data_IF_602606504550
#
_entry.id   IF_602606504550
#
_cell.length_a   1.000
_cell.length_b   1.000
_cell.length_c   1.000
_cell.angle_alpha   90.00
_cell.angle_beta   90.00
_cell.angle_gamma   90.00
#
_symmetry.space_group_name_H-M   'P 1'
#
loop_
_entity.id
_entity.type
_entity.pdbx_description
1 polymer ?
#
# COMPACT_ATOMS: atom_id res chain seq x y z
N UNK A 1 -21.40 -4.15 -6.48
CA UNK A 1 -20.34 -4.89 -6.67
C UNK A 1 -19.48 -4.67 -7.66
N UNK A 2 -18.00 -4.85 -7.40
CA UNK A 2 -17.33 -4.52 -8.69
C UNK A 2 -16.92 -5.98 -9.19
N UNK A 3 -17.46 -5.66 -10.33
CA UNK A 3 -16.78 -7.34 -11.51
C UNK A 3 -15.69 -7.83 -10.85
N UNK A 4 -15.95 -8.94 -10.67
CA UNK A 4 -14.53 -9.89 -10.80
C UNK A 4 -13.72 -9.89 -11.95
N UNK A 5 -12.44 -9.36 -11.62
CA UNK A 5 -11.71 -9.45 -12.69
C UNK A 5 -11.88 -10.25 -13.58
N UNK A 6 -11.91 -10.95 -14.84
CA UNK A 6 -11.68 -12.09 -15.89
C UNK A 6 -9.99 -11.80 -15.59
N UNK A 7 -9.11 -12.94 -15.38
CA UNK A 7 -8.07 -13.22 -15.96
C UNK A 7 -7.30 -12.38 -16.84
N UNK A 8 -6.66 -11.12 -16.71
CA UNK A 8 -5.87 -10.73 -17.83
C UNK A 8 -4.33 -11.20 -17.84
N UNK A 9 -4.41 -11.99 -18.74
CA UNK A 9 -3.05 -12.16 -19.25
C UNK A 9 -2.02 -11.28 -18.83
N UNK A 10 -1.34 -11.73 -17.65
CA UNK A 10 0.15 -11.07 -17.16
C UNK A 10 0.36 -10.09 -18.30
N UNK A 11 0.36 -8.79 -17.24
CA UNK A 11 1.02 -7.12 -17.91
C UNK A 11 2.74 -7.86 -17.56
N UNK A 12 2.83 -7.48 -19.06
CA UNK A 12 4.70 -7.91 -19.46
C UNK A 12 5.00 -6.50 -18.50
N UNK A 13 5.85 -6.51 -17.47
CA UNK A 13 6.63 -5.16 -16.75
C UNK A 13 7.69 -4.55 -17.59
N UNK A 14 8.48 -3.67 -17.50
CA UNK A 14 9.36 -2.95 -18.61
C UNK A 14 10.38 -4.34 -18.41
N UNK A 15 10.99 -4.10 -19.82
CA UNK A 15 12.04 -5.07 -20.04
C UNK A 15 13.38 -3.67 -19.69
N UNK A 16 14.41 -3.74 -18.88
CA UNK A 16 15.97 -3.46 -19.46
C UNK A 16 17.03 -4.60 -18.52
N UNK A 17 17.80 -4.95 -19.65
CA UNK A 17 19.28 -5.43 -19.38
C UNK A 17 19.26 -7.25 -18.17
N UNK A 18 18.66 -8.34 -19.10
CA UNK A 18 19.31 -9.40 -18.88
C UNK A 18 18.25 -10.43 -17.62
N UNK A 19 17.79 -10.78 -18.27
CA UNK A 19 16.82 -12.08 -17.48
C UNK A 19 15.30 -11.94 -17.61
N UNK A 20 14.37 -12.45 -18.47
CA UNK A 20 12.93 -12.60 -18.45
C UNK A 20 13.21 -13.35 -16.94
N UNK A 21 12.29 -12.38 -16.47
CA UNK A 21 12.12 -12.88 -15.25
C UNK A 21 10.82 -14.38 -15.02
N UNK A 22 11.32 -15.29 -14.89
CA UNK A 22 9.95 -16.33 -15.26
C UNK A 22 8.95 -15.86 -14.41
N UNK A 23 7.64 -16.14 -14.17
CA UNK A 23 5.93 -15.75 -13.86
C UNK A 23 6.40 -16.66 -12.49
N UNK A 24 7.33 -16.12 -11.34
CA UNK A 24 7.30 -16.65 -10.23
C UNK A 24 5.94 -16.43 -9.95
N UNK A 25 5.36 -17.42 -9.33
CA UNK A 25 3.93 -17.66 -8.38
C UNK A 25 4.50 -17.46 -7.27
N UNK A 26 4.47 -16.80 -6.28
CA UNK A 26 4.64 -16.67 -4.55
C UNK A 26 3.87 -17.37 -3.96
N UNK A 27 3.73 -18.20 -3.09
CA UNK A 27 3.10 -18.84 -2.43
C UNK A 27 2.26 -18.33 -1.27
N UNK A 28 3.59 -17.27 -0.38
CA UNK A 28 2.96 -16.19 0.45
C UNK A 28 4.08 -14.65 0.64
N UNK A 29 3.80 -14.79 1.44
CA UNK A 29 4.31 -12.78 1.80
C UNK A 29 5.90 -13.42 2.54
N UNK A 30 6.60 -14.38 2.93
CA UNK A 30 7.35 -14.49 3.32
C UNK A 30 8.67 -14.74 2.14
N UNK A 31 8.42 -15.96 1.27
CA UNK A 31 8.49 -15.77 -0.26
C UNK A 31 8.98 -14.78 -1.22
N UNK A 32 7.88 -14.05 -0.62
CA UNK A 32 7.75 -12.43 -1.73
C UNK A 32 8.64 -11.74 -0.87
N UNK A 33 9.27 -11.79 0.28
CA UNK A 33 9.63 -10.77 1.04
C UNK A 33 11.56 -11.65 1.17
N UNK A 34 11.27 -12.50 1.07
CA UNK A 34 13.05 -12.90 0.67
C UNK A 34 13.52 -13.04 -0.84
N UNK A 35 12.87 -13.22 -1.84
CA UNK A 35 13.43 -12.89 -2.75
C UNK A 35 13.60 -10.95 -2.68
N UNK A 36 12.21 -10.77 -2.63
CA UNK A 36 13.09 -8.90 -2.58
C UNK A 36 13.86 -8.69 -2.10
N UNK A 37 14.19 -9.17 -0.84
CA UNK A 37 15.80 -9.00 -0.12
C UNK A 37 16.94 -9.82 -1.19
N UNK A 38 16.79 -10.53 -1.88
CA UNK A 38 18.09 -11.22 -2.32
C UNK A 38 18.05 -10.47 -3.48
N UNK A 39 17.17 -10.23 -4.30
CA UNK A 39 16.88 -9.75 -5.74
C UNK A 39 16.87 -8.05 -6.34
N UNK A 40 16.03 -7.42 -5.03
CA UNK A 40 16.03 -6.08 -5.66
C UNK A 40 17.35 -5.24 -5.72
N UNK A 41 17.79 -4.70 -6.61
CA UNK A 41 18.12 -3.36 -7.57
C UNK A 41 17.53 -2.39 -7.42
N UNK A 42 17.40 -1.26 -6.34
CA UNK A 42 17.07 -0.07 -7.01
C UNK A 42 17.66 0.77 -8.06
N UNK A 43 16.83 1.06 -8.85
CA UNK A 43 17.47 1.95 -10.09
C UNK A 43 18.30 3.07 -9.75
N UNK A 44 18.68 3.66 -8.68
CA UNK A 44 19.57 4.77 -8.91
C UNK A 44 20.05 3.96 -6.93
N UNK A 45 21.42 4.97 -6.94
CA UNK A 45 22.12 4.68 -5.85
C UNK A 45 21.60 6.16 -4.36
N UNK A 46 20.09 6.59 -5.00
CA UNK A 46 19.99 7.31 -3.56
C UNK A 46 19.42 6.45 -2.75
N UNK A 47 18.73 5.67 -3.13
CA UNK A 47 17.64 4.85 -2.06
C UNK A 47 18.89 4.17 -1.00
N UNK A 48 18.27 4.25 0.03
CA UNK A 48 18.33 3.18 1.07
C UNK A 48 19.05 1.63 1.17
N UNK A 49 19.68 1.24 2.20
CA UNK A 49 20.11 -0.05 1.58
C UNK A 49 19.48 -0.74 2.32
N UNK A 50 18.14 -0.62 3.53
CA UNK A 50 16.95 -1.17 4.12
C UNK A 50 15.46 -1.29 3.45
N UNK A 51 15.37 -2.31 3.03
CA UNK A 51 13.79 -2.50 2.62
C UNK A 51 13.15 -2.28 3.78
N UNK A 52 11.61 -1.36 3.70
CA UNK A 52 10.49 -1.19 4.66
C UNK A 52 9.58 -2.26 4.28
N UNK A 53 9.39 -3.53 4.67
CA UNK A 53 8.06 -4.49 3.53
C UNK A 53 6.82 -3.99 4.36
N UNK A 54 6.03 -4.79 3.51
CA UNK A 54 4.15 -4.45 4.41
C UNK A 54 4.06 -5.24 5.19
N UNK A 55 3.38 -4.79 6.22
CA UNK A 55 2.91 -4.75 7.55
C UNK A 55 1.87 -4.95 8.11
N UNK A 56 0.86 -6.03 8.47
CA UNK A 56 -0.59 -6.51 8.63
C UNK A 56 -0.63 -8.01 8.46
N UNK A 57 -2.12 -8.53 8.85
CA UNK A 57 -2.46 -9.86 8.60
C UNK A 57 -2.37 -10.19 6.96
N UNK A 58 -2.44 -11.61 6.84
CA UNK A 58 -2.13 -11.85 5.36
C UNK A 58 -3.22 -12.04 5.12
N UNK A 59 -4.09 -12.01 5.66
CA UNK A 59 -6.28 -11.85 4.46
C UNK A 59 -6.52 -10.50 5.20
N UNK A 60 -5.96 -9.61 5.13
CA UNK A 60 -6.13 -7.75 5.53
C UNK A 60 -7.61 -7.63 4.54
N UNK A 61 -8.89 -7.40 4.69
CA UNK A 61 -9.92 -6.80 3.57
C UNK A 61 -9.53 -5.56 3.49
N UNK A 62 -8.82 -4.25 4.27
CA UNK A 62 -8.51 -3.30 3.95
C UNK A 62 -6.92 -2.84 4.00
N UNK A 63 -6.36 -2.86 3.09
CA UNK A 63 -4.84 -2.50 2.23
C UNK A 63 -4.66 -0.95 2.63
N UNK A 64 -3.97 0.09 3.05
CA UNK A 64 -3.31 1.56 2.72
C UNK A 64 -1.89 1.29 1.95
N UNK A 65 -1.79 1.71 1.45
CA UNK A 65 -0.50 1.93 0.29
C UNK A 65 -0.13 3.26 0.07
N UNK A 66 0.96 3.72 0.77
CA UNK A 66 1.50 4.61 0.85
C UNK A 66 2.79 4.78 -0.29
N UNK A 67 3.59 6.01 0.19
CA UNK A 67 4.52 6.74 -0.87
C UNK A 67 5.62 5.80 -1.26
N UNK A 68 6.62 6.21 -0.15
CA UNK A 68 7.91 5.45 0.16
C UNK A 68 8.34 5.29 1.89
N UNK A 69 9.22 4.63 2.25
CA UNK A 69 9.16 4.81 3.52
C UNK A 69 10.27 6.02 4.06
N UNK A 70 9.99 6.51 5.23
CA UNK A 70 11.01 8.08 5.29
C UNK A 70 12.03 7.37 6.47
N UNK A 71 12.42 8.58 6.76
CA UNK A 71 13.88 7.81 7.52
C UNK A 71 13.68 7.53 9.37
N UNK A 72 12.42 7.19 9.43
CA UNK A 72 12.12 6.97 10.65
C UNK A 72 11.55 5.23 10.50
N UNK A 73 11.34 5.64 9.25
CA UNK A 73 10.92 3.60 8.59
C UNK A 73 11.93 2.88 8.53
N UNK A 74 12.95 3.98 7.65
CA UNK A 74 13.82 2.92 7.00
C UNK A 74 15.05 2.54 8.50
N UNK A 75 14.98 3.40 9.51
CA UNK A 75 15.73 3.19 10.70
C UNK A 75 14.88 1.77 11.32
N UNK A 76 13.74 2.05 11.61
CA UNK A 76 13.03 0.91 11.80
C UNK A 76 12.98 -0.44 11.25
N UNK A 77 12.58 -0.68 10.05
CA UNK A 77 12.77 -1.91 9.30
C UNK A 77 11.11 -1.75 8.85
N UNK A 78 9.90 -0.66 9.78
CA UNK A 78 8.33 -0.94 9.47
C UNK A 78 7.96 0.07 9.00
N UNK A 79 6.76 -0.09 8.18
CA UNK A 79 6.10 0.76 7.32
C UNK A 79 5.39 2.08 8.32
N UNK A 80 4.96 3.22 8.33
CA UNK A 80 3.93 3.92 9.02
C UNK A 80 4.54 4.43 10.51
N UNK A 81 5.83 4.29 11.31
CA UNK A 81 6.42 4.70 12.61
C UNK A 81 6.59 6.05 12.57
N UNK A 82 6.66 6.88 11.76
CA UNK A 82 7.27 8.22 12.06
C UNK A 82 5.91 9.10 11.91
N UNK A 83 6.19 10.60 12.36
CA UNK A 83 4.89 11.56 12.30
C UNK A 83 3.85 10.93 11.27
N UNK A 84 3.98 11.36 10.15
CA UNK A 84 3.06 10.67 8.87
C UNK A 84 2.34 9.20 9.45
N UNK A 85 2.74 7.92 10.13
CA UNK A 85 2.47 7.39 10.82
C UNK A 85 1.39 7.49 11.78
N UNK A 86 2.12 8.19 12.59
CA UNK A 86 1.37 8.78 13.75
C UNK A 86 -0.45 9.37 13.56
N UNK A 87 -0.16 10.07 12.70
CA UNK A 87 -1.07 10.45 12.34
C UNK A 87 -2.03 9.76 11.51
N UNK A 88 -2.09 8.90 10.85
CA UNK A 88 -2.25 7.78 10.12
C UNK A 88 -3.00 6.74 11.38
N UNK A 89 -2.04 6.33 12.34
CA UNK A 89 -2.83 5.90 13.63
C UNK A 89 -4.08 6.30 14.06
N UNK A 90 -3.60 7.98 14.76
CA UNK A 90 -4.77 8.75 15.06
C UNK A 90 -6.20 8.79 14.39
N UNK A 91 -5.86 8.76 12.84
CA UNK A 91 -6.69 9.13 11.93
C UNK A 91 -7.82 7.67 12.06
N UNK A 92 -7.31 6.01 11.73
CA UNK A 92 -7.83 4.85 11.87
C UNK A 92 -8.37 5.12 13.44
N UNK A 93 -8.17 5.31 14.32
CA UNK A 93 -8.45 5.59 15.56
C UNK A 93 -9.68 5.92 15.81
N UNK A 94 -9.92 7.10 15.35
CA UNK A 94 -10.85 7.92 14.95
C UNK A 94 -12.40 7.63 14.05
N UNK A 95 -11.88 6.83 13.12
CA UNK A 95 -12.68 6.00 12.45
C UNK A 95 -13.12 4.59 12.69
N UNK A 96 -12.91 4.58 14.11
CA UNK A 96 -13.04 3.31 14.71
C UNK A 96 -12.36 1.98 14.00
N UNK A 97 -11.51 1.96 13.15
CA UNK A 97 -10.68 1.36 12.36
C UNK A 97 -9.60 0.06 13.18
N UNK A 98 -9.47 -0.45 13.95
CA UNK A 98 -8.62 -1.35 14.14
C UNK A 98 -7.35 -1.70 13.63
N UNK A 99 -6.25 -1.03 13.76
CA UNK A 99 -4.95 -0.96 13.47
C UNK A 99 -4.67 -2.55 13.00
N UNK A 100 -4.18 -3.58 13.67
CA UNK A 100 -4.31 -4.92 13.76
C UNK A 100 -5.31 -5.87 12.39
N UNK A 101 -6.05 -5.14 12.11
CA UNK A 101 -6.81 -5.56 10.94
C UNK A 101 -6.73 -5.35 9.81
N UNK A 102 -5.71 -4.37 9.74
CA UNK A 102 -5.28 -3.41 8.24
C UNK A 102 -4.35 -4.07 7.59
N UNK A 103 -3.55 -4.21 6.40
CA UNK A 103 -2.78 -4.39 6.25
C UNK A 103 -1.69 -3.00 5.55
N UNK A 104 -0.56 -2.47 6.14
CA UNK A 104 -0.11 -1.32 5.18
C UNK A 104 1.13 -1.58 4.50
N UNK A 105 1.51 -0.45 3.32
CA UNK A 105 2.55 -0.86 3.04
C UNK A 105 3.27 0.59 2.00
N UNK A 106 3.77 0.25 1.57
CA UNK A 106 4.30 1.59 -0.01
C UNK A 106 4.36 1.16 -0.77
N UNK A 107 4.55 2.18 -2.22
CA UNK A 107 4.18 1.55 -3.38
C UNK A 107 6.02 1.69 -3.59
N UNK A 108 6.63 1.87 -2.97
CA UNK A 108 8.03 2.02 -3.17
C UNK A 108 8.46 1.37 -1.73
N UNK A 109 9.57 0.47 -2.00
CA UNK A 109 10.36 -0.26 -0.56
C UNK A 109 11.20 0.17 0.27
N UNK A 110 11.86 1.12 -0.51
CA UNK A 110 13.33 1.79 -0.01
C UNK A 110 13.34 3.25 0.18
N UNK A 111 13.99 3.85 1.26
CA UNK A 111 13.61 5.52 1.43
C UNK A 111 14.80 5.83 0.64
N UNK A 112 13.92 6.79 -0.54
CA UNK A 112 15.20 7.85 -1.25
C UNK A 112 14.94 8.62 -0.53
N UNK A 113 16.34 9.36 -0.63
CA UNK A 113 16.56 10.91 -0.24
C UNK A 113 17.96 11.38 -0.56
N UNK A 114 18.09 12.89 -0.51
CA UNK A 114 19.08 13.38 -0.42
C UNK A 114 20.20 13.64 0.97
N UNK A 115 21.20 13.22 1.09
CA UNK A 115 21.74 13.71 1.99
C UNK A 115 22.28 14.93 2.12
N UNK A 116 21.84 15.98 3.33
CA UNK A 116 22.46 17.06 3.97
C UNK A 116 23.36 17.28 5.26
N UNK A 117 24.14 17.41 5.01
CA UNK A 117 24.73 16.92 6.18
C UNK A 117 24.48 15.94 7.12
N UNK A 118 24.07 16.13 8.62
CA UNK A 118 23.88 14.46 8.90
C UNK A 118 21.82 14.13 8.49
N UNK A 119 20.90 14.97 7.93
CA UNK A 119 19.99 14.82 7.50
C UNK A 119 19.75 14.22 6.75
N UNK A 120 19.19 13.67 6.54
CA UNK A 120 18.24 12.30 5.17
C UNK A 120 17.21 12.91 4.60
N UNK A 121 16.88 13.77 3.28
CA UNK A 121 16.06 14.84 3.47
C UNK A 121 15.17 14.15 2.10
N UNK A 122 14.31 13.68 2.76
CA UNK A 122 13.17 12.78 1.69
C UNK A 122 13.20 13.35 -0.06
N UNK A 123 13.19 12.30 -0.61
CA UNK A 123 13.12 12.64 -2.20
C UNK A 123 12.20 11.89 -2.93
N UNK A 124 10.93 12.42 -3.67
CA UNK A 124 9.75 11.98 -4.20
C UNK A 124 10.54 10.90 -5.09
N UNK A 125 10.33 9.55 -5.09
CA UNK A 125 10.40 8.61 -6.23
C UNK A 125 9.63 9.02 -7.65
N UNK A 126 10.59 8.70 -8.71
CA UNK A 126 9.97 8.95 -10.18
C UNK A 126 9.65 8.10 -10.81
N UNK A 127 9.00 8.28 -12.05
CA UNK A 127 8.01 7.52 -12.42
C UNK A 127 8.73 6.04 -12.49
N UNK A 128 9.92 5.96 -13.10
CA UNK A 128 10.52 4.73 -13.15
C UNK A 128 10.75 4.06 -12.01
N UNK A 129 10.96 4.64 -11.21
CA UNK A 129 11.42 3.94 -9.48
C UNK A 129 9.86 3.46 -9.33
N UNK A 130 8.91 4.15 -9.75
CA UNK A 130 7.68 3.67 -9.14
C UNK A 130 7.33 2.26 -9.53
N UNK A 131 7.59 2.16 -11.67
CA UNK A 131 7.48 1.76 -11.82
C UNK A 131 8.11 -0.19 -11.49
N UNK A 132 9.67 0.17 -11.15
CA UNK A 132 10.78 -0.82 -10.55
C UNK A 132 9.91 -1.52 -9.34
N UNK A 133 9.31 -0.62 -8.36
CA UNK A 133 8.32 -1.60 -7.39
C UNK A 133 6.99 -2.16 -7.47
N UNK A 134 6.25 -1.30 -8.77
CA UNK A 134 5.38 -1.60 -8.52
C UNK A 134 4.53 -3.50 -8.74
N UNK A 135 5.55 -4.31 -9.67
CA UNK A 135 5.52 -5.45 -9.80
C UNK A 135 5.27 -6.21 -8.17
N UNK A 136 6.61 -5.83 -7.31
CA UNK A 136 6.33 -6.38 -5.66
C UNK A 136 4.91 -5.81 -5.40
N UNK A 137 4.20 -4.65 -5.30
CA UNK A 137 3.24 -4.14 -4.53
C UNK A 137 2.25 -4.86 -5.35
N UNK A 138 2.07 -5.37 -6.99
CA UNK A 138 1.04 -6.04 -7.14
C UNK A 138 0.94 -7.31 -6.71
N UNK A 139 2.33 -7.96 -6.13
CA UNK A 139 2.51 -9.13 -5.58
C UNK A 139 1.89 -9.31 -4.13
N UNK A 140 2.38 -8.27 -3.34
CA UNK A 140 1.35 -7.77 -2.05
C UNK A 140 0.10 -7.70 -1.92
N UNK A 141 -0.73 -7.10 -3.20
CA UNK A 141 -1.68 -7.12 -3.36
C UNK A 141 -2.51 -8.61 -3.61
N UNK A 142 -2.02 -9.19 -4.55
CA UNK A 142 -2.74 -10.60 -5.10
C UNK A 142 -2.28 -11.49 -3.79
N UNK A 143 -1.63 -10.95 -2.85
CA UNK A 143 -1.17 -12.31 -2.05
C UNK A 143 -2.37 -12.01 -0.53
N UNK A 144 -1.97 -10.73 -0.39
CA UNK A 144 -2.98 -10.24 1.14
C UNK A 144 -4.36 -10.46 0.01
N UNK A 145 -5.14 -10.74 -0.71
CA UNK A 145 -6.18 -10.25 -1.39
C UNK A 145 -7.16 -9.47 -0.99
N UNK A 146 -6.60 -7.87 -0.67
CA UNK A 146 -7.95 -6.87 0.17
C UNK A 146 -8.57 -7.01 -0.60
N UNK A 147 -10.11 -6.92 0.20
CA UNK A 147 -11.65 -6.09 -1.01
C UNK A 147 -11.24 -4.81 -1.13
N UNK A 148 -10.36 -4.21 -0.34
CA UNK A 148 -10.66 -2.59 -0.64
C UNK A 148 -9.02 -2.16 -0.50
N UNK A 149 -8.70 -0.97 -1.20
CA UNK A 149 -7.61 -0.50 -1.30
C UNK A 149 -7.65 0.78 -1.38
N UNK A 150 -6.87 1.39 -0.13
CA UNK A 150 -6.90 2.83 -0.40
C UNK A 150 -5.43 3.39 0.01
N UNK A 151 -5.34 4.42 -1.67
CA UNK A 151 -4.34 4.81 -1.52
C UNK A 151 -4.01 6.31 -1.08
N UNK A 152 -3.04 6.33 -0.98
CA UNK A 152 -2.22 7.93 0.43
C UNK A 152 -1.40 8.47 -0.55
N UNK A 153 -2.34 9.21 -1.23
CA UNK A 153 -1.52 10.11 -2.27
C UNK A 153 -1.34 10.36 -3.69
N UNK A 154 -0.91 11.01 -4.32
CA UNK A 154 -0.53 10.74 -5.74
C UNK A 154 0.11 9.46 -6.27
N UNK A 155 1.18 9.64 -5.74
CA UNK A 155 2.30 8.16 -5.83
C UNK A 155 1.79 6.58 -5.47
N UNK A 156 1.07 6.56 -4.89
CA UNK A 156 0.34 5.55 -4.19
C UNK A 156 -0.39 4.85 -5.07
N UNK A 157 -1.40 6.10 -5.60
CA UNK A 157 -2.58 6.25 -6.98
C UNK A 157 -1.69 5.78 -8.18
N UNK A 158 -0.53 6.43 -8.58
CA UNK A 158 0.22 5.79 -9.59
C UNK A 158 0.53 4.61 -9.73
N UNK A 159 1.19 4.05 -8.56
CA UNK A 159 1.66 2.98 -8.39
C UNK A 159 0.70 1.91 -8.69
N UNK A 160 -0.51 2.02 -8.10
CA UNK A 160 -1.90 0.82 -7.90
C UNK A 160 -2.20 1.08 -9.77
N UNK A 161 -2.44 2.09 -10.12
CA UNK A 161 -3.48 2.13 -11.64
C UNK A 161 -2.08 2.50 -12.95
N UNK A 162 -0.92 2.30 -12.39
CA UNK A 162 -0.11 2.24 -13.91
C UNK A 162 0.16 3.55 -14.27
N UNK A 163 -0.55 4.40 -14.42
CA UNK A 163 -0.82 5.86 -15.00
C UNK A 163 -0.59 7.05 -13.52
N UNK A 164 -0.15 7.91 -14.07
CA UNK A 164 0.01 9.43 -13.56
C UNK A 164 -1.63 9.82 -13.48
N UNK A 165 -1.99 10.08 -12.37
CA UNK A 165 -3.68 10.57 -11.93
C UNK A 165 -3.39 12.07 -11.23
N UNK A 166 -4.42 13.13 -11.70
CA UNK A 166 -4.42 13.94 -10.52
C UNK A 166 -5.39 13.48 -9.40
N UNK A 167 -5.00 13.79 -8.26
CA UNK A 167 -5.57 13.36 -7.10
C UNK A 167 -6.85 14.14 -6.72
N UNK A 168 -7.13 15.40 -6.97
CA UNK A 168 -8.39 16.07 -6.29
C UNK A 168 -9.82 15.82 -7.04
N UNK A 169 -10.20 15.39 -8.45
CA UNK A 169 -10.95 14.77 -8.73
C UNK A 169 -11.25 13.82 -8.77
N UNK A 170 -10.28 12.72 -7.77
CA UNK A 170 -10.89 11.26 -7.46
C UNK A 170 -10.35 11.32 -5.94
N UNK A 171 -10.39 12.35 -5.13
CA UNK A 171 -10.61 12.29 -3.60
C UNK A 171 -12.08 11.51 -3.39
N UNK A 172 -12.17 10.82 -2.42
CA UNK A 172 -13.74 10.96 -1.53
C UNK A 172 -14.19 9.82 -2.87
N UNK A 173 -13.69 9.29 -3.71
CA UNK A 173 -14.87 8.79 -4.66
C UNK A 173 -14.17 7.21 -4.48
N UNK A 174 -14.97 6.36 -4.93
CA UNK A 174 -14.88 4.67 -5.06
C UNK A 174 -14.41 4.55 -6.51
N UNK A 175 -13.96 3.89 -6.55
CA UNK A 175 -13.17 2.96 -7.99
C UNK A 175 -13.38 1.60 -7.57
N UNK A 176 -13.51 0.94 -8.84
CA UNK A 176 -13.31 -0.09 -9.15
C UNK A 176 -11.55 -0.66 -10.18
N UNK A 177 -11.01 -1.46 -9.10
CA UNK A 177 -10.15 -1.70 -9.81
C UNK A 177 -9.39 -2.89 -10.05
N UNK A 178 -9.15 -4.14 -10.91
CA UNK A 178 -9.42 -5.29 -10.76
C UNK A 178 -9.81 -6.34 -10.15
N UNK A 179 -11.49 -5.91 -10.06
CA UNK A 179 -12.12 -6.09 -8.96
C UNK A 179 -12.30 -5.98 -7.49
N UNK A 180 -11.59 -4.83 -7.27
CA UNK A 180 -11.04 -4.48 -5.82
C UNK A 180 -11.85 -3.09 -5.80
N UNK A 181 -12.17 -3.02 -4.46
CA UNK A 181 -12.72 -1.65 -4.42
C UNK A 181 -11.29 -0.90 -3.99
N UNK A 182 -11.59 0.69 -4.60
CA UNK A 182 -10.11 1.44 -4.65
C UNK A 182 -10.81 2.63 -4.17
N UNK A 183 -10.33 3.35 -2.66
CA UNK A 183 -10.60 4.75 -2.25
C UNK A 183 -9.06 5.06 -2.32
N UNK A 184 -9.23 6.48 -2.79
CA UNK A 184 -8.29 7.93 -3.32
C UNK A 184 -8.03 8.37 -1.94
N UNK A 185 -7.23 8.97 -1.55
CA UNK A 185 -7.11 10.13 -0.24
C UNK A 185 -5.75 10.75 -0.31
N UNK A 186 -5.89 11.75 0.44
CA UNK A 186 -4.45 12.40 0.79
C UNK A 186 -3.59 11.51 1.45
N UNK A 187 -1.91 11.46 1.68
CA UNK A 187 -1.09 11.20 2.06
C UNK A 187 -1.11 12.00 3.58
N UNK A 188 -0.70 11.32 4.54
CA UNK A 188 -0.69 11.89 5.84
C UNK A 188 0.25 13.13 6.05
N UNK A 189 1.07 12.62 5.42
CA UNK A 189 2.56 13.71 5.58
C UNK A 189 1.60 15.40 4.87
N UNK A 190 0.67 15.04 4.08
CA UNK A 190 0.25 16.83 3.57
C UNK A 190 -0.53 17.58 4.83
N UNK A 191 -0.81 16.76 5.52
CA UNK A 191 -1.89 17.08 7.13
C UNK A 191 -0.19 17.88 7.47
N UNK A 192 0.72 16.89 7.87
CA UNK A 192 1.79 17.41 8.87
C UNK A 192 2.06 19.22 7.88
N UNK A 193 2.12 19.15 6.89
CA UNK A 193 2.66 20.98 6.02
C UNK A 193 1.39 21.38 6.06
N UNK A 194 0.52 21.42 6.76
CA UNK A 194 -0.50 22.47 6.66
C UNK A 194 0.16 23.25 8.07
N UNK A 195 -0.44 24.72 7.67
CA UNK A 195 0.14 25.75 8.72
C UNK A 195 -0.61 26.12 9.51
N UNK A 196 -2.17 26.07 8.59
CA UNK A 196 -3.49 26.83 9.11
C UNK A 196 -4.05 25.44 9.74
N UNK A 197 -4.36 25.53 11.07
CA UNK A 197 -5.25 24.60 11.76
C UNK A 197 -6.21 24.44 11.41
N UNK A 198 -7.47 25.44 10.91
CA UNK A 198 -8.63 25.33 10.51
C UNK A 198 -9.26 23.81 9.24
N UNK A 199 -7.79 24.55 8.35
CA UNK A 199 -7.35 23.62 6.92
C UNK A 199 -7.34 22.36 7.44
N UNK A 200 -6.26 22.28 8.15
CA UNK A 200 -5.68 21.20 8.83
C UNK A 200 -6.73 19.87 9.32
N UNK A 201 -7.60 20.57 10.24
CA UNK A 201 -8.63 19.97 10.48
C UNK A 201 -9.55 19.23 9.75
N UNK A 202 -10.26 20.59 9.10
CA UNK A 202 -11.23 19.84 7.70
C UNK A 202 -10.48 18.49 6.65
N UNK A 203 -9.60 18.99 7.01
CA UNK A 203 -8.21 17.62 6.02
C UNK A 203 -8.39 16.49 7.00
N UNK A 204 -8.71 16.97 8.06
CA UNK A 204 -8.48 15.15 8.82
C UNK A 204 -9.27 15.04 9.08
N UNK A 205 -10.53 15.52 8.91
CA UNK A 205 -12.47 15.42 9.67
C UNK A 205 -12.21 14.45 7.91
N UNK A 206 -11.75 14.76 6.93
CA UNK A 206 -12.53 14.33 5.49
C UNK A 206 -11.52 13.09 5.55
N UNK A 207 -10.05 12.81 5.81
CA UNK A 207 -9.66 11.72 5.48
C UNK A 207 -9.59 10.86 6.81
N UNK A 208 -10.11 10.68 7.66
CA UNK A 208 -11.47 10.11 8.22
C UNK A 208 -12.20 9.35 7.90
N UNK A 209 -13.27 10.55 7.16
CA UNK A 209 -13.98 10.10 6.52
C UNK A 209 -13.99 9.10 5.48
N UNK A 210 -13.22 9.46 4.63
CA UNK A 210 -12.23 8.01 3.90
C UNK A 210 -12.10 7.19 4.04
N UNK A 211 -11.38 7.21 4.99
CA UNK A 211 -10.73 5.59 5.65
C UNK A 211 -12.28 4.98 6.31
N UNK A 212 -13.20 5.34 6.97
CA UNK A 212 -14.59 5.15 7.85
C UNK A 212 -15.42 4.19 6.21
N UNK A 213 -15.08 5.31 5.60
CA UNK A 213 -15.88 4.54 3.96
C UNK A 213 -15.16 3.00 3.83
N UNK A 214 -13.69 3.56 3.21
CA UNK A 214 -13.42 2.06 3.02
C UNK A 214 -13.48 1.19 4.09
N UNK A 215 -13.34 1.38 5.14
CA UNK A 215 -13.85 0.16 6.16
C UNK A 215 -14.78 -0.67 5.89
N UNK A 216 -16.15 0.44 5.96
CA UNK A 216 -17.37 -0.04 5.87
C UNK A 216 -17.23 -1.04 4.65
N UNK A 217 -16.69 -0.59 3.33
CA UNK A 217 -16.83 -1.28 2.22
C UNK A 217 -15.92 -2.74 2.57
N UNK A 218 -15.13 -3.07 3.45
CA UNK A 218 -14.34 -3.98 3.64
C UNK A 218 -15.05 -4.77 4.97
N UNK A 219 -15.49 -4.51 5.51
CA UNK A 219 -16.78 -5.35 6.81
C UNK A 219 -17.38 -6.03 5.99
N UNK A 220 -18.69 -5.35 4.85
CA UNK A 220 -19.46 -5.54 3.97
C UNK A 220 -19.14 -6.86 2.80
N UNK A 221 -17.73 -6.46 2.32
CA UNK A 221 -16.92 -7.71 1.70
C UNK A 221 -16.77 -8.57 2.80
N UNK A 222 -16.49 -8.86 3.47
CA UNK A 222 -16.34 -10.31 4.68
C UNK A 222 -17.65 -10.85 5.03
N UNK A 223 -18.84 -10.12 5.11
CA UNK A 223 -20.44 -10.66 5.39
C UNK A 223 -21.11 -11.45 3.57
N UNK A 224 -20.77 -10.93 2.84
CA UNK A 224 -21.05 -11.55 1.69
C UNK A 224 -20.22 -12.83 1.31
N UNK A 225 -18.52 -13.12 1.93
CA UNK A 225 -18.28 -14.18 1.57
C UNK A 225 -18.27 -15.07 2.92
N UNK A 226 -18.94 -15.88 3.55
CA UNK A 226 -19.19 -16.09 4.37
C UNK A 226 -18.98 -17.99 4.19
N UNK A 227 -18.96 -18.38 2.54
CA UNK A 227 -19.08 -19.60 2.18
C UNK A 227 -17.06 -20.43 2.18
N UNK A 228 -16.76 -19.32 1.87
CA UNK A 228 -15.01 -19.13 1.14
C UNK A 228 -14.26 -19.83 2.19
N UNK A 229 -14.47 -19.74 4.03
CA UNK A 229 -13.88 -20.43 5.05
C UNK A 229 -14.42 -21.53 5.65
N UNK A 230 -14.96 -22.31 4.44
CA UNK A 230 -15.70 -24.09 5.06
C UNK A 230 -14.72 -25.42 5.11
N UNK A 231 -13.89 -24.91 4.51
CA UNK A 231 -12.82 -26.42 4.22
C UNK A 231 -11.69 -25.77 4.77
N UNK A 232 -11.40 -26.24 6.54
CA UNK A 232 -10.64 -26.90 7.17
C UNK A 232 -11.29 -28.16 7.69
N UNK A 233 -10.56 -29.55 6.73
CA UNK A 233 -11.43 -30.45 7.08
C UNK A 233 -10.81 -30.68 8.46
N UNK A 234 -11.91 -31.09 9.98
CA UNK A 234 -11.51 -31.53 10.95
C UNK A 234 -11.51 -33.04 10.40
N UNK A 235 -9.86 -33.23 10.98
CA UNK A 235 -9.39 -35.09 10.81
C UNK A 235 -10.39 -35.29 12.29
N UNK A 236 -11.54 -35.60 12.40
CA UNK A 236 -12.12 -36.68 13.48
C UNK A 236 -11.95 -38.43 12.37
N UNK A 237 -11.29 -39.13 13.49
CA UNK A 237 -11.20 -40.21 13.02
C UNK A 237 -10.02 -40.76 14.12
N UNK A 238 -10.82 -41.73 15.17
CA UNK A 238 -10.56 -42.41 16.41
C UNK A 238 -9.20 -42.35 17.20
#
# INVERSE_FOLDING_TARGET
MCPTARSRSSAQGPPRSGGERKETQFQNLDALYKTLQDEDMPPTSRFSDRLVLGKGPVHARLMLIGEQPGDQEDRAGLPFVGPAGKLLDACLQEAAIPRNRVFVTNAVKRFKFAQRGKRRLHQRPTSDEIVHYRWWLEQEIRLVDPAVLVTLGATALQAVLGKRQTLGPLRGNVMCWEGRQLVVTVHPSFLLRLRDASAKAVERSRLVSELGKAWAMSEAAQTLSPWRNRNVPTKDTN
#
